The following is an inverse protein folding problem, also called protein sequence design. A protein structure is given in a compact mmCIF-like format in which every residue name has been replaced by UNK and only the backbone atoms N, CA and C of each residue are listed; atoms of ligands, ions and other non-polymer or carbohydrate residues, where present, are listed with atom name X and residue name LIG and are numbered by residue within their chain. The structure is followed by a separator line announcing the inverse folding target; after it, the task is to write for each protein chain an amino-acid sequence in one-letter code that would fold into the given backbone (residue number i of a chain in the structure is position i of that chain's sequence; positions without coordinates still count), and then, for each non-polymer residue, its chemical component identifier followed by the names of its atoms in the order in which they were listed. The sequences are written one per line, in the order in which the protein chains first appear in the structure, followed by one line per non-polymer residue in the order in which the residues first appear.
data_IF_825319076833
#
_entry.id   IF_825319076833
#
_cell.length_a   1.000
_cell.length_b   1.000
_cell.length_c   1.000
_cell.angle_alpha   90.00
_cell.angle_beta   90.00
_cell.angle_gamma   90.00
#
_symmetry.space_group_name_H-M   'P 1'
#
loop_
_entity.id
_entity.type
_entity.pdbx_description
1 polymer ?
#
# COMPACT_ATOMS: atom_id res chain seq x y z
N UNK A 1 -15.66 8.64 10.10
CA UNK A 1 -14.60 7.35 10.76
C UNK A 1 -14.16 6.90 9.78
N UNK A 2 -12.98 6.34 9.24
CA UNK A 2 -11.74 5.81 8.77
C UNK A 2 -11.93 5.08 9.64
N UNK A 3 -12.72 3.80 9.28
CA UNK A 3 -13.01 2.12 10.22
C UNK A 3 -11.10 1.07 10.27
N UNK A 4 -10.65 1.64 8.73
CA UNK A 4 -9.52 0.87 8.39
C UNK A 4 -8.04 1.32 9.05
N UNK A 5 -7.04 0.56 9.39
CA UNK A 5 -6.08 1.12 10.14
C UNK A 5 -5.66 1.07 8.81
N UNK A 6 -5.35 0.72 8.08
CA UNK A 6 -3.90 0.01 6.80
C UNK A 6 -4.83 -0.28 4.79
N UNK A 7 -4.57 0.51 4.01
CA UNK A 7 -4.82 -0.18 2.52
C UNK A 7 -4.23 -0.84 1.91
N UNK A 8 -4.48 -1.75 1.16
CA UNK A 8 -3.15 -2.37 -0.20
C UNK A 8 -3.17 -1.63 -0.96
N UNK A 9 -2.36 -1.10 -1.86
CA UNK A 9 -2.72 -0.75 -3.17
C UNK A 9 -1.02 -1.03 -4.25
N UNK A 10 -1.42 -1.34 -5.24
CA UNK A 10 -0.26 -1.89 -6.17
C UNK A 10 0.34 -0.83 -6.65
N UNK A 11 1.64 -1.00 -6.15
CA UNK A 11 2.31 0.39 -6.31
C UNK A 11 3.52 -0.38 -7.66
N UNK A 12 4.47 0.29 -8.01
CA UNK A 12 5.74 -0.34 -8.53
C UNK A 12 6.34 -1.57 -8.05
N UNK A 13 6.51 -2.75 -8.32
CA UNK A 13 7.23 -4.20 -7.61
C UNK A 13 6.35 -4.95 -7.00
N UNK A 14 4.91 -4.27 -7.15
CA UNK A 14 3.88 -5.14 -6.21
C UNK A 14 2.70 -4.72 -5.45
N UNK A 15 1.40 -5.20 -5.16
CA UNK A 15 1.16 -4.73 -4.04
C UNK A 15 0.92 -5.39 -2.54
N UNK A 16 1.00 -3.86 -2.27
CA UNK A 16 1.97 -3.82 -0.18
C UNK A 16 0.54 -3.19 0.26
N UNK A 17 0.92 -3.68 1.49
CA UNK A 17 -0.23 -2.82 2.39
C UNK A 17 0.47 -1.29 3.12
N UNK A 18 0.15 -0.15 3.64
CA UNK A 18 0.89 1.08 3.70
C UNK A 18 -0.59 1.24 5.11
N UNK A 19 0.00 2.19 5.82
CA UNK A 19 -0.63 2.74 6.53
C UNK A 19 -1.86 3.81 6.00
N UNK A 20 -3.11 3.72 6.78
CA UNK A 20 -4.06 4.57 6.41
C UNK A 20 -4.10 6.46 5.83
N UNK A 21 -3.33 6.70 6.89
CA UNK A 21 -2.24 8.24 6.65
C UNK A 21 -1.38 8.11 5.47
N UNK A 22 -0.93 7.37 4.90
CA UNK A 22 0.10 7.26 3.77
C UNK A 22 -0.94 7.95 3.09
N UNK A 23 -2.04 7.56 2.51
CA UNK A 23 -3.27 8.55 1.30
C UNK A 23 -3.63 10.01 2.01
N UNK A 24 -3.16 10.25 2.85
CA UNK A 24 -2.99 12.06 3.31
C UNK A 24 -1.48 12.57 2.59
N UNK A 25 -0.59 12.04 2.39
CA UNK A 25 0.63 12.22 1.80
C UNK A 25 0.67 12.92 0.54
N UNK A 26 1.42 14.31 -0.03
CA UNK A 26 1.35 14.28 -1.00
C UNK A 26 2.01 13.81 -2.16
N UNK A 27 1.73 13.94 -3.52
CA UNK A 27 2.61 13.57 -4.59
C UNK A 27 3.64 13.76 -4.37
N UNK A 28 4.65 13.51 -5.15
CA UNK A 28 6.46 13.20 -5.01
C UNK A 28 7.08 13.07 -3.65
N UNK A 29 6.24 13.31 -2.81
CA UNK A 29 6.55 12.31 -0.96
C UNK A 29 6.55 10.89 -0.81
N UNK A 30 7.89 10.34 -0.13
CA UNK A 30 7.64 9.12 -0.54
C UNK A 30 7.19 8.18 0.78
N UNK A 31 6.36 7.06 0.53
CA UNK A 31 5.95 6.32 1.83
C UNK A 31 6.18 4.80 1.50
N UNK A 32 5.96 4.48 3.14
CA UNK A 32 6.77 3.02 3.28
C UNK A 32 5.31 2.05 3.70
N UNK A 33 5.26 0.75 3.04
CA UNK A 33 5.03 -0.31 3.09
C UNK A 33 4.85 -0.98 4.50
N UNK A 34 4.02 -1.98 4.88
CA UNK A 34 4.42 -2.45 6.29
C UNK A 34 5.52 -3.32 6.40
N UNK A 35 6.12 -3.78 5.00
CA UNK A 35 7.27 -4.89 4.21
C UNK A 35 8.21 -3.64 4.28
N UNK A 36 8.89 -2.32 4.24
CA UNK A 36 9.55 -1.61 4.49
C UNK A 36 9.72 -1.01 2.78
N UNK A 37 8.59 -1.65 2.03
CA UNK A 37 8.96 -1.48 0.64
C UNK A 37 8.80 0.00 0.36
N UNK A 38 9.15 1.29 -0.43
CA UNK A 38 8.44 2.57 -0.34
C UNK A 38 8.07 2.90 -1.93
N UNK A 39 7.25 3.66 -2.17
CA UNK A 39 6.42 3.99 -3.17
C UNK A 39 6.25 5.83 -2.89
N UNK A 40 6.23 6.57 -4.25
CA UNK A 40 5.43 7.84 -4.62
C UNK A 40 3.61 7.64 -4.11
N UNK A 41 3.28 8.54 -2.94
CA UNK A 41 2.47 8.83 -2.45
C UNK A 41 1.61 8.36 -3.77
N UNK A 42 1.94 9.28 -4.87
CA UNK A 42 1.15 9.44 -5.82
C UNK A 42 0.60 7.97 -6.52
N UNK A 43 1.65 7.13 -6.08
CA UNK A 43 1.38 5.72 -6.53
C UNK A 43 -0.01 5.14 -5.58
N UNK A 44 -0.40 5.75 -4.57
CA UNK A 44 -1.66 4.93 -3.53
C UNK A 44 -2.66 5.30 -4.94
N UNK A 45 -2.55 6.50 -5.35
CA UNK A 45 -4.29 6.72 -5.89
C UNK A 45 -4.28 6.20 -7.76
N UNK A 46 -5.37 6.29 -7.77
CA UNK A 46 -5.71 6.15 -8.92
C UNK A 46 -5.61 5.24 -9.75
N UNK A 47 -5.38 3.93 -9.59
CA UNK A 47 -4.87 2.63 -9.70
C UNK A 47 -6.17 1.89 -10.71
N UNK A 48 -5.73 1.29 -11.76
CA UNK A 48 -6.42 0.69 -12.72
C UNK A 48 -6.90 -0.66 -11.73
N UNK A 49 -8.18 -1.25 -12.43
CA UNK A 49 -8.40 -2.67 -12.09
C UNK A 49 -7.43 -3.84 -13.05
N UNK A 50 -6.59 -2.95 -13.66
CA UNK A 50 -5.87 -4.20 -14.39
C UNK A 50 -4.60 -4.08 -13.15
N UNK A 51 -4.28 -2.77 -12.56
CA UNK A 51 -2.79 -3.28 -12.47
C UNK A 51 -3.11 -3.55 -10.76
N UNK A 52 -4.53 -4.02 -10.30
CA UNK A 52 -4.82 -4.75 -9.36
C UNK A 52 -4.80 -6.37 -9.56
N UNK A 53 -5.10 -7.00 -10.73
CA UNK A 53 -5.13 -8.27 -11.28
C UNK A 53 -3.70 -8.22 -11.39
N UNK A 54 -2.73 -7.38 -12.32
CA UNK A 54 -1.62 -8.09 -12.45
C UNK A 54 -0.30 -7.98 -11.53
N UNK A 55 -0.18 -7.24 -10.54
CA UNK A 55 0.50 -7.14 -9.08
C UNK A 55 0.19 -8.37 -8.04
N UNK A 56 1.25 -8.82 -7.69
CA UNK A 56 1.53 -10.06 -6.38
C UNK A 56 1.31 -9.52 -5.71
N UNK A 57 0.48 -10.04 -4.72
CA UNK A 57 0.09 -9.29 -2.97
C UNK A 57 1.37 -9.61 -2.64
N UNK A 58 2.05 -8.77 -1.66
CA UNK A 58 3.34 -8.83 -0.68
C UNK A 58 2.64 -10.02 0.27
N UNK A 59 3.42 -10.74 0.28
CA UNK A 59 3.42 -11.99 1.61
C UNK A 59 3.95 -11.36 2.56
N UNK A 60 5.10 -10.46 3.03
CA UNK A 60 5.35 -10.15 4.06
C UNK A 60 4.60 -9.03 4.53
N UNK A 61 4.02 -8.19 3.79
CA UNK A 61 3.13 -7.73 4.16
C UNK A 61 1.58 -8.35 4.69
N UNK A 62 1.49 -9.12 4.27
CA UNK A 62 0.36 -10.60 5.23
C UNK A 62 0.58 -10.57 5.81
N UNK A 63 2.30 -11.23 6.56
CA UNK A 63 2.35 -11.93 7.59
C UNK A 63 2.47 -10.52 8.54
N UNK A 64 2.88 -9.47 8.46
CA UNK A 64 2.71 -8.53 9.43
C UNK A 64 1.06 -7.85 10.01
N UNK A 65 0.75 -7.86 9.15
CA UNK A 65 -0.54 -7.79 9.48
C UNK A 65 -1.28 -8.54 10.15
N UNK A 66 -0.89 -10.00 9.62
CA UNK A 66 -1.72 -11.12 10.67
C UNK A 66 -0.73 -10.97 12.21
N UNK A 67 -0.23 -10.55 12.13
CA UNK A 67 0.61 -10.59 13.42
C UNK A 67 0.04 -9.53 14.25
N UNK A 68 -0.27 -8.23 13.90
CA UNK A 68 -0.93 -7.02 14.08
C UNK A 68 -2.61 -7.12 14.55
N UNK A 69 -3.52 -8.15 14.53
CA UNK A 69 -4.89 -8.33 14.34
C UNK A 69 -4.99 -9.45 15.79
#
# INVERSE_FOLDING_TARGET
MEYLTYIWRPVTGGRHAFPIAARKTPAGERVSAYCGAEADAAELHDRTEVDWIREHSCADCWRILAQRS
#
